data_IF_840349721379
#
_entry.id   IF_840349721379
#
_cell.length_a   1.000
_cell.length_b   1.000
_cell.length_c   1.000
_cell.angle_alpha   90.00
_cell.angle_beta   90.00
_cell.angle_gamma   90.00
#
_symmetry.space_group_name_H-M   'P 1'
#
loop_
_entity.id
_entity.type
_entity.pdbx_description
1 polymer ?
#
# COMPACT_ATOMS: atom_id res chain seq x y z
N UNK A 1 10.20 14.25 9.15
CA UNK A 1 9.58 13.04 9.79
C UNK A 1 8.11 13.05 9.63
N UNK A 2 7.53 14.66 10.00
CA UNK A 2 5.95 14.78 10.45
C UNK A 2 5.28 15.02 9.35
N UNK A 3 5.65 15.48 8.38
CA UNK A 3 4.98 16.31 7.07
C UNK A 3 4.66 15.30 5.99
N UNK A 4 5.44 13.87 6.67
CA UNK A 4 5.14 13.01 5.21
C UNK A 4 3.64 12.28 5.80
N UNK A 5 3.19 12.32 7.57
CA UNK A 5 2.27 11.64 7.68
C UNK A 5 1.10 12.47 7.52
N UNK A 6 0.83 14.17 7.00
CA UNK A 6 0.10 15.06 6.66
C UNK A 6 -0.26 15.04 5.29
N UNK A 7 0.97 14.59 4.30
CA UNK A 7 0.57 14.52 2.78
C UNK A 7 -0.22 13.20 2.39
N UNK A 8 0.10 12.28 3.41
CA UNK A 8 -0.76 10.51 3.57
C UNK A 8 -2.15 11.08 3.64
N UNK A 9 -2.79 11.86 4.33
CA UNK A 9 -4.01 11.81 5.15
C UNK A 9 -4.74 13.02 4.42
N UNK A 10 -3.92 14.35 4.34
CA UNK A 10 -4.95 15.31 3.42
C UNK A 10 -5.41 15.35 1.92
N UNK A 11 -3.68 14.61 1.11
CA UNK A 11 -3.71 14.34 -0.39
C UNK A 11 -4.95 13.52 -0.81
N UNK A 12 -5.42 12.13 -0.27
CA UNK A 12 -6.36 11.76 -0.94
C UNK A 12 -7.60 11.99 -0.50
N UNK A 13 -7.58 13.02 0.73
CA UNK A 13 -9.20 13.71 0.78
C UNK A 13 -9.56 14.72 0.25
N UNK A 14 -8.82 15.77 -0.21
CA UNK A 14 -8.58 16.61 -1.24
C UNK A 14 -10.08 16.76 -2.46
N UNK A 15 -9.77 15.45 -3.11
CA UNK A 15 -11.45 15.47 -3.62
C UNK A 15 -12.50 14.96 -3.08
N UNK A 16 -12.51 14.31 -2.42
CA UNK A 16 -14.25 14.83 -1.05
C UNK A 16 -14.68 16.01 -0.85
N UNK A 17 -13.32 16.65 -0.64
CA UNK A 17 -13.44 18.07 -0.14
C UNK A 17 -14.64 18.87 -1.25
N UNK A 18 -13.85 18.92 -2.36
CA UNK A 18 -14.43 19.55 -3.49
C UNK A 18 -15.25 18.53 -4.50
N UNK A 19 -16.04 17.38 -3.79
CA UNK A 19 -17.25 16.64 -4.18
C UNK A 19 -18.02 17.45 -2.94
N UNK A 20 -17.95 17.55 -1.89
CA UNK A 20 -18.87 18.23 -0.85
C UNK A 20 -18.89 19.50 -1.09
N UNK A 21 -18.29 20.11 -1.68
CA UNK A 21 -18.45 21.50 -2.05
C UNK A 21 -19.58 22.06 -2.91
N UNK A 22 -19.04 21.01 -4.49
CA UNK A 22 -19.93 21.09 -5.16
C UNK A 22 -21.14 20.58 -5.47
N UNK A 23 -21.40 19.36 -4.26
CA UNK A 23 -23.05 19.09 -4.00
C UNK A 23 -23.54 19.88 -3.10
N UNK A 24 -22.70 20.66 -2.22
CA UNK A 24 -23.06 22.07 -1.58
C UNK A 24 -23.55 22.74 -2.48
N UNK A 25 -23.11 23.20 -3.93
CA UNK A 25 -23.43 24.27 -4.65
C UNK A 25 -24.38 23.99 -4.94
N UNK A 26 -24.83 22.13 -5.64
CA UNK A 26 -26.22 21.84 -6.30
C UNK A 26 -26.89 22.33 -5.27
N UNK A 27 -26.89 22.29 -4.07
CA UNK A 27 -28.16 22.33 -3.33
C UNK A 27 -28.56 23.68 -3.41
N UNK A 28 -27.42 24.65 -3.03
CA UNK A 28 -28.35 26.34 -2.91
C UNK A 28 -28.94 26.54 -4.09
N UNK A 29 -28.00 25.72 -5.26
CA UNK A 29 -29.20 26.36 -6.73
C UNK A 29 -30.45 25.78 -6.69
N UNK A 30 -30.43 24.43 -6.13
CA UNK A 30 -31.86 23.70 -5.94
C UNK A 30 -32.42 24.69 -5.04
N UNK A 31 -32.06 25.46 -3.83
CA UNK A 31 -32.76 26.34 -3.57
C UNK A 31 -33.13 27.31 -3.61
N UNK A 32 -32.60 28.25 -4.60
CA UNK A 32 -32.51 29.09 -5.50
C UNK A 32 -33.50 29.30 -6.97
N UNK A 33 -33.72 27.50 -7.24
CA UNK A 33 -34.46 27.78 -8.34
C UNK A 33 -35.96 27.97 -7.86
N UNK A 34 -36.65 28.48 -8.67
CA UNK A 34 -38.14 28.56 -8.49
C UNK A 34 -39.15 27.84 -9.26
N UNK A 35 -39.94 27.44 -8.06
CA UNK A 35 -40.97 25.91 -8.61
C UNK A 35 -41.63 25.24 -7.33
N UNK A 36 -42.93 25.13 -7.33
CA UNK A 36 -43.49 24.40 -6.51
C UNK A 36 -43.53 22.76 -6.50
N UNK A 37 -43.04 22.27 -7.45
CA UNK A 37 -43.00 20.90 -7.69
C UNK A 37 -41.43 20.61 -7.83
N UNK A 38 -41.09 19.10 -7.63
CA UNK A 38 -39.47 19.00 -7.64
C UNK A 38 -39.12 18.56 -9.60
N UNK A 39 -39.85 18.91 -10.50
CA UNK A 39 -39.51 18.54 -11.60
C UNK A 39 -39.50 20.00 -12.24
N UNK A 40 -40.03 20.89 -11.64
CA UNK A 40 -39.73 22.42 -11.93
C UNK A 40 -38.81 23.24 -11.00
N UNK A 41 -38.55 22.75 -10.18
CA UNK A 41 -37.13 23.30 -9.62
C UNK A 41 -35.86 22.67 -10.11
N UNK A 42 -36.33 21.34 -10.92
CA UNK A 42 -35.04 20.69 -11.55
C UNK A 42 -34.67 21.50 -13.15
N UNK A 43 -35.93 21.84 -13.29
CA UNK A 43 -36.02 22.82 -14.99
C UNK A 43 -34.90 23.89 -14.62
N UNK A 44 -35.80 24.81 -13.38
CA UNK A 44 -35.38 25.92 -12.73
C UNK A 44 -33.59 26.05 -12.90
N UNK A 45 -33.31 24.94 -12.23
CA UNK A 45 -31.77 24.34 -11.60
C UNK A 45 -30.67 25.11 -13.27
N UNK A 46 -30.82 24.75 -13.83
CA UNK A 46 -30.15 25.29 -15.22
C UNK A 46 -29.95 26.81 -14.90
N UNK A 47 -30.76 27.35 -14.62
CA UNK A 47 -30.23 29.15 -14.64
C UNK A 47 -30.01 29.29 -13.51
N UNK A 48 -29.93 28.79 -12.17
CA UNK A 48 -29.84 29.20 -10.90
C UNK A 48 -28.26 28.43 -10.55
N UNK A 49 -27.78 27.65 -11.27
CA UNK A 49 -26.29 27.06 -10.94
C UNK A 49 -25.40 28.69 -11.71
N UNK A 50 -25.39 28.85 -12.59
CA UNK A 50 -24.86 30.20 -12.76
C UNK A 50 -24.38 30.78 -11.27
N UNK A 51 -25.33 31.41 -10.94
CA UNK A 51 -25.39 32.57 -9.68
C UNK A 51 -24.50 31.59 -8.87
N UNK A 52 -25.21 29.85 -8.37
CA UNK A 52 -24.92 29.81 -7.23
C UNK A 52 -23.64 29.32 -6.97
N UNK A 53 -22.48 29.03 -7.96
CA UNK A 53 -21.20 28.80 -8.21
C UNK A 53 -20.59 30.35 -8.25
N UNK A 54 -21.22 31.38 -8.41
CA UNK A 54 -20.77 32.37 -8.62
C UNK A 54 -19.85 33.19 -7.34
N UNK A 55 -20.02 32.67 -5.96
CA UNK A 55 -19.96 32.76 -4.67
C UNK A 55 -19.02 31.42 -4.29
N UNK A 56 -18.08 31.71 -3.77
CA UNK A 56 -16.79 30.59 -3.25
C UNK A 56 -17.28 29.83 -1.90
N UNK A 57 -18.21 30.88 -1.09
CA UNK A 57 -18.18 30.96 0.37
C UNK A 57 -19.37 29.88 0.49
N UNK A 58 -19.53 28.28 1.53
CA UNK A 58 -20.70 28.08 1.31
C UNK A 58 -21.61 28.50 2.34
N UNK A 59 -23.00 28.44 2.14
CA UNK A 59 -24.15 28.83 2.96
C UNK A 59 -23.89 28.06 3.93
N UNK A 60 -24.54 28.88 5.45
CA UNK A 60 -25.02 27.82 6.45
C UNK A 60 -26.12 27.53 6.48
N UNK A 61 -26.91 27.15 5.29
CA UNK A 61 -28.28 26.74 5.21
C UNK A 61 -28.13 25.26 5.81
N UNK A 62 -29.04 24.44 6.91
CA UNK A 62 -28.48 22.80 7.34
C UNK A 62 -28.85 22.21 5.61
N UNK A 63 -29.79 22.50 5.24
CA UNK A 63 -30.28 21.72 3.89
C UNK A 63 -28.88 21.57 3.01
N UNK A 64 -28.26 22.01 2.52
CA UNK A 64 -27.36 21.91 1.61
C UNK A 64 -26.41 21.81 2.20
N UNK A 65 -25.94 21.73 3.34
CA UNK A 65 -24.81 20.71 4.04
C UNK A 65 -25.16 19.33 3.80
N UNK A 66 -26.90 18.70 3.95
CA UNK A 66 -27.52 17.70 3.73
C UNK A 66 -27.29 17.24 2.95
N UNK A 67 -27.03 17.81 1.45
CA UNK A 67 -26.96 17.34 0.25
C UNK A 67 -25.39 17.03 -0.09
N UNK A 68 -24.68 18.04 0.62
CA UNK A 68 -23.40 17.92 0.04
C UNK A 68 -22.64 16.48 0.90
N UNK A 69 -23.14 16.34 2.41
CA UNK A 69 -22.81 15.25 2.92
C UNK A 69 -23.11 14.00 1.88
N UNK A 70 -24.16 13.89 2.19
CA UNK A 70 -24.91 12.70 1.47
C UNK A 70 -24.14 12.12 0.00
N UNK A 71 -23.87 13.76 -0.65
CA UNK A 71 -23.49 13.35 -2.17
C UNK A 71 -22.04 13.10 -1.68
N UNK A 72 -21.18 13.47 -0.60
CA UNK A 72 -20.01 13.05 -0.65
C UNK A 72 -19.49 11.28 -0.02
N UNK A 73 -20.74 11.25 0.85
CA UNK A 73 -20.43 9.59 1.70
C UNK A 73 -20.76 8.89 0.34
N UNK A 74 -22.00 9.16 -0.43
CA UNK A 74 -22.06 8.79 -1.77
C UNK A 74 -21.30 8.20 -2.76
N UNK A 75 -20.42 9.27 -3.34
CA UNK A 75 -18.87 8.99 -4.08
C UNK A 75 -18.25 8.32 -3.18
N UNK A 76 -17.88 8.45 -1.95
CA UNK A 76 -17.02 7.64 -1.30
C UNK A 76 -16.89 5.94 -1.21
N UNK A 77 -18.53 5.90 -1.26
CA UNK A 77 -19.00 4.86 -1.12
C UNK A 77 -18.48 3.77 -2.46
N UNK A 78 -18.72 4.83 -3.47
CA UNK A 78 -18.41 4.57 -4.77
C UNK A 78 -17.07 4.22 -5.10
N UNK A 79 -16.26 4.89 -4.77
CA UNK A 79 -14.77 4.76 -4.68
C UNK A 79 -14.38 3.72 -3.56
N UNK A 80 -14.91 3.36 -2.89
CA UNK A 80 -14.54 2.31 -1.83
C UNK A 80 -14.95 0.70 -2.72
N UNK A 81 -15.96 0.36 -3.02
CA UNK A 81 -16.10 -0.34 -4.13
C UNK A 81 -15.12 -0.96 -5.08
N UNK A 82 -15.04 0.05 -5.85
CA UNK A 82 -14.30 0.03 -6.83
C UNK A 82 -12.97 0.01 -6.59
N UNK A 83 -12.57 0.20 -5.39
CA UNK A 83 -11.00 0.18 -5.10
C UNK A 83 -10.80 -1.12 -4.52
N UNK A 84 -11.77 -2.02 -3.63
CA UNK A 84 -12.14 -2.93 -3.37
C UNK A 84 -12.18 -4.31 -4.04
N UNK A 85 -12.76 -4.23 -5.15
CA UNK A 85 -12.77 -5.19 -6.27
C UNK A 85 -11.40 -4.97 -7.45
N UNK A 86 -10.63 -3.63 -7.16
CA UNK A 86 -9.57 -3.24 -8.45
C UNK A 86 -8.51 -4.46 -8.51
N UNK A 87 -8.58 -5.36 -9.13
CA UNK A 87 -7.47 -6.40 -9.53
C UNK A 87 -6.00 -5.41 -9.77
N UNK A 88 -4.83 -6.28 -9.08
CA UNK A 88 -4.20 -5.62 -9.24
C UNK A 88 -2.93 -6.72 -10.44
N UNK A 89 -2.78 -5.88 -11.75
CA UNK A 89 -2.27 -5.98 -12.98
C UNK A 89 -1.01 -5.37 -12.85
N UNK A 90 -0.18 -5.51 -13.63
CA UNK A 90 0.62 -5.45 -14.24
C UNK A 90 0.31 -5.18 -15.70
N UNK A 91 0.16 -4.08 -15.98
CA UNK A 91 -0.57 -3.81 -17.53
C UNK A 91 1.08 -2.69 -17.86
N UNK A 92 0.75 -3.54 -19.24
CA UNK A 92 2.19 -3.40 -19.96
C UNK A 92 3.41 -3.43 -19.66
N UNK A 93 3.93 -4.24 -18.98
CA UNK A 93 5.17 -4.59 -18.26
C UNK A 93 5.53 -6.62 -19.08
N UNK A 94 6.17 -6.68 -19.72
CA UNK A 94 6.68 -8.02 -20.07
C UNK A 94 6.85 -9.12 -19.38
N UNK A 95 7.14 -10.39 -19.19
CA UNK A 95 7.90 -11.11 -18.54
C UNK A 95 9.21 -10.79 -19.13
N UNK A 96 9.71 -10.63 -17.44
CA UNK A 96 11.31 -10.20 -16.84
C UNK A 96 11.85 -8.85 -16.91
N UNK A 97 10.26 -7.83 -16.95
CA UNK A 97 10.39 -6.94 -15.98
C UNK A 97 11.36 -6.76 -14.63
N UNK A 98 11.94 -7.79 -14.24
CA UNK A 98 12.17 -7.79 -13.06
C UNK A 98 13.46 -6.45 -13.25
N UNK A 99 14.02 -5.58 -12.02
CA UNK A 99 14.72 -4.97 -12.07
C UNK A 99 15.69 -4.92 -10.16
N UNK A 100 16.76 -4.50 -10.46
CA UNK A 100 17.37 -4.54 -9.24
C UNK A 100 16.85 -4.45 -8.03
N UNK A 101 16.52 -4.54 -6.68
CA UNK A 101 16.17 -3.81 -5.62
C UNK A 101 17.39 -3.63 -4.73
N UNK A 102 16.32 -2.63 -4.28
CA UNK A 102 17.01 -1.82 -3.12
C UNK A 102 17.36 -2.09 -1.84
N UNK A 103 18.25 -1.84 -0.78
CA UNK A 103 18.12 -2.36 1.12
C UNK A 103 16.35 -1.87 1.66
N UNK A 104 16.04 -0.52 0.65
CA UNK A 104 14.73 -0.31 1.21
C UNK A 104 13.83 -1.35 0.62
N UNK A 105 13.86 -2.09 -0.35
CA UNK A 105 12.61 -3.07 -1.13
C UNK A 105 12.76 -4.30 -0.15
N UNK A 106 14.02 -4.84 0.49
CA UNK A 106 13.96 -5.83 0.96
C UNK A 106 13.84 -5.87 2.75
N UNK A 107 13.80 -4.46 3.68
CA UNK A 107 13.41 -4.13 4.90
C UNK A 107 12.31 -4.83 5.20
N UNK A 108 10.66 -4.95 4.21
CA UNK A 108 9.49 -5.05 5.16
C UNK A 108 9.58 -7.01 5.11
N UNK A 109 10.85 -7.27 4.70
CA UNK A 109 10.81 -9.27 4.85
C UNK A 109 12.18 -9.76 5.66
N UNK A 110 12.19 -8.65 6.56
CA UNK A 110 13.51 -8.65 7.59
C UNK A 110 12.69 -9.30 8.99
N UNK A 111 13.03 -10.09 9.27
CA UNK A 111 12.86 -10.26 11.11
C UNK A 111 13.71 -9.36 11.73
N UNK A 112 13.13 -8.18 13.00
CA UNK A 112 13.92 -7.75 13.97
C UNK A 112 14.61 -8.63 14.65
N UNK A 113 14.65 -10.27 14.70
CA UNK A 113 15.54 -10.04 15.41
C UNK A 113 16.92 -11.26 14.16
N UNK A 114 18.19 -10.61 14.43
CA UNK A 114 19.05 -11.64 13.31
C UNK A 114 18.99 -12.18 13.08
N UNK A 115 19.16 -13.65 14.27
CA UNK A 115 19.31 -14.76 14.07
C UNK A 115 18.06 -15.37 13.26
N UNK A 116 16.82 -14.85 13.05
CA UNK A 116 15.45 -15.69 12.59
C UNK A 116 16.01 -15.29 10.97
N UNK A 117 16.78 -14.71 10.47
CA UNK A 117 16.79 -14.35 9.01
C UNK A 117 18.27 -15.29 8.43
N UNK A 118 17.67 -15.46 6.88
CA UNK A 118 18.41 -15.94 6.03
C UNK A 118 19.23 -15.00 5.53
N UNK A 119 20.64 -14.69 5.19
CA UNK A 119 21.88 -14.36 5.00
C UNK A 119 21.53 -14.75 3.65
N UNK A 120 21.71 -13.34 2.40
CA UNK A 120 21.30 -13.59 1.06
C UNK A 120 22.87 -12.47 0.85
N UNK A 121 23.06 -11.52 1.56
CA UNK A 121 24.31 -10.77 1.21
C UNK A 121 24.53 -9.80 2.66
N UNK A 122 25.54 -8.77 2.62
CA UNK A 122 25.68 -8.17 3.82
C UNK A 122 24.53 -6.97 4.23
N UNK A 123 23.51 -6.48 3.26
CA UNK A 123 22.26 -6.14 3.42
C UNK A 123 21.07 -6.71 3.00
N UNK A 124 21.00 -7.84 2.52
CA UNK A 124 19.73 -8.43 2.20
C UNK A 124 19.86 -9.56 3.20
N UNK A 125 18.76 -9.69 3.66
CA UNK A 125 18.14 -10.71 4.63
C UNK A 125 16.81 -11.14 4.47
N UNK A 126 16.55 -12.55 4.31
CA UNK A 126 14.81 -12.86 5.07
C UNK A 126 14.50 -13.70 5.85
N UNK A 127 13.04 -13.11 6.47
CA UNK A 127 12.64 -14.19 7.18
C UNK A 127 12.48 -15.15 7.41
N UNK A 128 12.81 -16.09 8.39
CA UNK A 128 12.70 -17.80 8.70
C UNK A 128 11.34 -17.69 8.64
N UNK A 129 10.41 -16.69 9.23
CA UNK A 129 8.90 -16.93 9.62
C UNK A 129 8.17 -17.21 8.51
N UNK A 130 7.59 -18.28 8.54
CA UNK A 130 6.81 -18.96 7.25
C UNK A 130 5.89 -18.21 7.32
N UNK A 131 5.44 -17.23 8.59
CA UNK A 131 3.69 -16.61 8.22
C UNK A 131 4.17 -15.21 9.17
N UNK A 132 4.79 -14.23 8.12
CA UNK A 132 5.31 -12.96 8.86
C UNK A 132 3.53 -12.32 8.44
N UNK A 133 3.33 -10.99 9.91
CA UNK A 133 2.18 -10.38 10.10
C UNK A 133 1.44 -9.83 8.72
N UNK A 134 2.04 -9.39 7.72
CA UNK A 134 1.83 -9.50 6.42
C UNK A 134 2.04 -10.65 5.46
N UNK A 135 0.61 -11.56 5.26
CA UNK A 135 0.62 -12.60 4.31
C UNK A 135 1.47 -12.24 2.69
N UNK A 136 1.07 -11.39 2.53
CA UNK A 136 2.50 -11.19 1.15
C UNK A 136 4.02 -11.02 1.04
N UNK A 137 4.43 -10.60 2.36
CA UNK A 137 5.76 -10.45 2.23
C UNK A 137 6.24 -12.39 2.88
N UNK A 138 5.26 -13.37 2.60
CA UNK A 138 5.77 -14.73 2.82
C UNK A 138 6.78 -15.07 1.26
N UNK A 139 7.50 -15.92 1.60
CA UNK A 139 8.46 -16.22 0.26
C UNK A 139 8.85 -17.57 0.38
N UNK A 140 9.60 -18.14 -0.49
CA UNK A 140 9.71 -19.54 -0.20
C UNK A 140 11.49 -19.15 0.68
N UNK A 141 11.69 -19.91 1.20
CA UNK A 141 13.24 -20.32 2.17
C UNK A 141 14.02 -20.97 1.42
N UNK A 142 13.92 -21.40 0.69
CA UNK A 142 14.83 -22.69 0.03
C UNK A 142 15.58 -21.64 -0.92
N UNK A 143 17.09 -22.08 -1.27
CA UNK A 143 17.87 -21.24 -1.54
C UNK A 143 18.66 -21.86 -2.85
N UNK A 144 19.07 -21.64 -3.95
CA UNK A 144 19.65 -22.45 -5.07
C UNK A 144 20.97 -21.39 -5.03
N UNK A 145 22.22 -21.70 -4.80
CA UNK A 145 23.47 -21.21 -4.90
C UNK A 145 24.40 -21.73 -5.96
N UNK A 146 24.21 -21.16 -7.44
CA UNK A 146 24.94 -21.10 -8.55
C UNK A 146 26.15 -20.12 -8.81
N UNK A 147 27.58 -21.24 -8.78
CA UNK A 147 28.41 -20.29 -9.09
C UNK A 147 29.73 -21.24 -9.01
N UNK A 148 30.58 -20.72 -10.59
CA UNK A 148 31.46 -20.93 -10.66
C UNK A 148 32.77 -22.07 -9.57
N UNK A 149 33.62 -23.00 -9.63
CA UNK A 149 34.44 -23.66 -9.15
C UNK A 149 35.32 -22.58 -8.30
N UNK A 150 35.72 -21.87 -6.78
CA UNK A 150 36.29 -21.27 -6.19
C UNK A 150 35.80 -20.04 -5.71
N UNK A 151 34.58 -19.91 -6.57
CA UNK A 151 33.76 -18.75 -5.83
C UNK A 151 33.49 -18.49 -4.51
N UNK A 152 33.63 -19.22 -3.65
CA UNK A 152 33.45 -19.44 -1.91
C UNK A 152 31.97 -19.52 -2.15
N UNK A 153 31.63 -19.95 -2.37
CA UNK A 153 29.99 -20.47 -1.94
C UNK A 153 29.64 -21.00 -0.80
N UNK A 154 30.87 -22.06 -0.27
CA UNK A 154 30.66 -22.45 0.91
C UNK A 154 31.28 -21.84 2.10
N UNK A 155 32.30 -20.62 1.83
CA UNK A 155 32.77 -20.02 2.97
C UNK A 155 31.93 -18.49 2.88
N UNK A 156 31.39 -18.20 1.77
CA UNK A 156 30.41 -17.10 1.85
C UNK A 156 28.99 -17.05 2.18
N UNK A 157 28.73 -18.30 1.61
CA UNK A 157 27.01 -18.56 1.86
C UNK A 157 26.73 -19.11 2.90
N UNK A 158 27.25 -20.42 2.59
CA UNK A 158 27.08 -22.09 3.34
C UNK A 158 27.48 -21.32 5.28
N UNK A 159 28.51 -21.37 5.22
CA UNK A 159 29.22 -21.16 6.74
C UNK A 159 28.87 -20.04 7.52
N UNK A 160 28.17 -19.05 6.67
CA UNK A 160 27.77 -17.76 7.99
C UNK A 160 26.26 -18.31 8.20
N UNK A 161 25.93 -19.27 7.47
CA UNK A 161 24.37 -19.78 7.48
C UNK A 161 24.19 -20.72 8.88
N UNK A 162 25.60 -21.76 8.57
CA UNK A 162 25.45 -22.72 9.69
C UNK A 162 25.72 -21.99 11.31
N UNK A 163 26.83 -21.20 11.32
CA UNK A 163 27.20 -20.32 12.41
C UNK A 163 25.92 -19.94 12.77
N UNK A 164 25.46 -18.97 12.42
CA UNK A 164 24.42 -18.30 12.54
C UNK A 164 23.25 -19.02 13.17
N UNK A 165 23.35 -20.05 12.99
CA UNK A 165 21.94 -21.53 13.31
C UNK A 165 22.52 -21.84 14.54
N UNK A 166 23.61 -22.21 15.09
CA UNK A 166 24.73 -22.48 15.88
C UNK A 166 24.76 -21.67 16.82
N UNK A 167 24.01 -20.69 16.85
CA UNK A 167 24.65 -19.60 17.64
C UNK A 167 23.65 -19.56 18.84
N UNK A 168 22.09 -19.86 18.31
CA UNK A 168 20.88 -19.70 19.13
C UNK A 168 21.07 -21.10 20.56
N UNK A 169 21.85 -20.53 21.73
CA UNK A 169 21.92 -22.00 22.76
C UNK A 169 21.19 -22.43 23.00
N UNK A 170 19.50 -21.53 23.16
CA UNK A 170 18.63 -22.45 23.55
C UNK A 170 17.41 -22.68 22.74
N UNK A 171 17.70 -22.70 21.14
CA UNK A 171 16.98 -23.64 19.91
C UNK A 171 17.59 -23.51 19.39
N UNK A 172 18.87 -24.51 19.45
CA UNK A 172 20.12 -25.03 17.94
C UNK A 172 18.98 -25.47 17.03
N UNK A 173 19.26 -25.46 15.96
CA UNK A 173 19.30 -26.39 14.99
C UNK A 173 19.84 -27.51 14.20
N UNK A 174 19.40 -28.35 14.13
CA UNK A 174 20.43 -29.58 13.60
C UNK A 174 20.38 -29.18 12.46
N UNK A 175 21.46 -29.80 11.93
CA UNK A 175 21.75 -29.32 10.33
C UNK A 175 22.29 -31.16 9.72
N UNK A 176 22.05 -31.39 9.07
CA UNK A 176 22.60 -32.61 7.78
C UNK A 176 23.28 -31.48 6.52
N UNK A 177 24.43 -32.16 6.55
CA UNK A 177 25.29 -31.12 5.84
C UNK A 177 26.25 -32.39 4.70
N UNK A 178 25.74 -32.79 3.27
CA UNK A 178 26.87 -33.63 2.79
C UNK A 178 28.13 -32.79 2.41
N UNK A 179 29.22 -32.97 3.18
CA UNK A 179 30.66 -32.34 2.79
C UNK A 179 31.73 -33.23 2.48
N UNK A 180 31.82 -33.35 1.43
CA UNK A 180 32.74 -34.01 0.43
C UNK A 180 34.54 -33.77 0.80
N UNK A 181 34.70 -32.69 1.57
CA UNK A 181 36.38 -32.41 1.70
C UNK A 181 36.51 -31.96 2.82
N UNK A 182 35.43 -32.15 4.03
CA UNK A 182 35.07 -32.49 5.35
C UNK A 182 35.92 -30.88 6.14
N UNK A 183 35.66 -29.98 5.51
CA UNK A 183 36.23 -28.54 5.67
C UNK A 183 34.60 -27.95 6.65
N UNK A 184 33.61 -28.84 6.72
CA UNK A 184 32.16 -27.69 7.56
C UNK A 184 32.40 -28.00 9.19
N UNK A 185 33.91 -28.29 9.28
CA UNK A 185 33.96 -28.61 11.06
C UNK A 185 34.54 -27.21 11.84
#
# INVERSE_FOLDING_TARGET
MRTDSIKKYVLPNIPYLFVLWACLKLGTAYRLAAGADFAHKLMGLGQTIGPAFADFAPGLAPFDWLVGIVGAVGFRLLIYFKSKNAKKYRRDEEYGSARWGTEKDIKPFIDPKFENNIILTGTEFLTMNTRPKNPANARNLNACVIGSSGSGKTRFWLTPQILQASADKNSGCSYVCVDPNGNLQ
#
